data_IF_492575405971
#
_entry.id   IF_492575405971
#
_cell.length_a   1.000
_cell.length_b   1.000
_cell.length_c   1.000
_cell.angle_alpha   90.00
_cell.angle_beta   90.00
_cell.angle_gamma   90.00
#
_symmetry.space_group_name_H-M   'P 1'
#
loop_
_entity.id
_entity.type
_entity.pdbx_description
1 polymer ?
#
# COMPACT_ATOMS: atom_id res chain seq x y z
N UNK A 1 -19.08 7.37 1.26
CA UNK A 1 -19.67 8.57 0.03
C UNK A 1 -18.37 8.63 -0.83
N UNK A 2 -18.66 9.24 -2.07
CA UNK A 2 -17.64 9.59 -2.67
C UNK A 2 -17.82 10.79 -3.38
N UNK A 3 -16.41 11.88 -3.10
CA UNK A 3 -16.60 13.11 -3.78
C UNK A 3 -15.09 13.26 -4.76
N UNK A 4 -15.53 13.64 -5.83
CA UNK A 4 -14.33 14.17 -6.67
C UNK A 4 -13.32 15.51 -6.40
N UNK A 5 -12.04 15.68 -6.02
CA UNK A 5 -11.67 16.51 -5.14
C UNK A 5 -10.98 17.73 -5.80
N UNK A 6 -10.56 16.75 -6.93
CA UNK A 6 -9.19 17.44 -8.29
C UNK A 6 -9.06 16.85 -9.50
N UNK A 7 -9.07 17.32 -10.42
CA UNK A 7 -8.75 16.58 -11.63
C UNK A 7 -9.30 16.25 -12.60
N UNK A 8 -10.42 16.29 -12.56
CA UNK A 8 -12.03 15.47 -13.24
C UNK A 8 -11.49 15.06 -14.41
N UNK A 9 -10.89 15.67 -15.31
CA UNK A 9 -10.54 15.34 -16.58
C UNK A 9 -9.29 14.28 -16.82
N UNK A 10 -8.78 13.60 -15.94
CA UNK A 10 -7.72 12.43 -15.54
C UNK A 10 -8.77 11.01 -15.25
N UNK A 11 -10.44 11.54 -15.48
CA UNK A 11 -11.08 10.15 -14.96
C UNK A 11 -11.18 9.28 -14.11
N UNK A 12 -11.16 8.40 -14.50
CA UNK A 12 -10.49 6.83 -12.85
C UNK A 12 -9.65 7.33 -12.33
N UNK A 13 -8.45 8.17 -12.34
CA UNK A 13 -7.08 8.85 -12.25
C UNK A 13 -7.19 10.10 -11.56
N UNK A 14 -8.65 10.82 -11.55
CA UNK A 14 -8.41 11.51 -10.91
C UNK A 14 -8.43 11.72 -9.31
N UNK A 15 -7.93 12.57 -8.24
CA UNK A 15 -8.14 12.25 -6.98
C UNK A 15 -8.98 12.61 -6.08
N UNK A 16 -9.70 11.50 -5.53
CA UNK A 16 -10.74 11.03 -4.58
C UNK A 16 -10.76 11.10 -3.51
N UNK A 17 -12.07 11.57 -2.68
CA UNK A 17 -12.30 11.41 -1.24
C UNK A 17 -12.97 10.68 -1.17
N UNK A 18 -13.03 9.53 -0.34
CA UNK A 18 -13.78 8.60 0.12
C UNK A 18 -13.92 8.25 1.36
N UNK A 19 -15.05 7.82 1.74
CA UNK A 19 -15.16 7.46 3.21
C UNK A 19 -15.66 6.35 3.39
N UNK A 20 -14.98 5.31 3.84
CA UNK A 20 -15.12 3.73 4.11
C UNK A 20 -15.78 3.31 5.59
N UNK A 21 -15.90 2.00 5.47
CA UNK A 21 -16.28 1.45 6.97
C UNK A 21 -15.80 0.24 6.83
N UNK A 22 -15.14 0.01 8.16
CA UNK A 22 -14.92 -1.39 8.50
C UNK A 22 -13.81 -2.13 7.15
N UNK A 23 -13.10 -1.01 6.38
CA UNK A 23 -11.85 -1.30 5.48
C UNK A 23 -10.67 -2.32 5.78
N UNK A 24 -10.74 -3.91 5.48
CA UNK A 24 -9.50 -4.23 6.26
C UNK A 24 -8.15 -3.81 5.78
N UNK A 25 -7.02 -3.79 6.56
CA UNK A 25 -5.73 -3.67 6.16
C UNK A 25 -4.36 -4.04 6.70
N UNK A 26 -3.34 -4.19 6.12
CA UNK A 26 -2.64 -4.63 6.54
C UNK A 26 -1.39 -4.13 6.98
N UNK A 27 -0.93 -3.89 7.83
CA UNK A 27 0.48 -2.86 8.15
C UNK A 27 1.72 -3.74 7.69
N UNK A 28 2.29 -2.66 6.38
CA UNK A 28 3.13 -3.21 5.70
C UNK A 28 4.65 -2.47 5.79
N UNK A 29 4.28 -1.27 6.36
CA UNK A 29 5.72 -0.49 6.42
C UNK A 29 5.54 0.54 7.72
N UNK A 30 6.23 0.13 9.08
CA UNK A 30 5.64 0.96 10.55
C UNK A 30 6.65 2.40 10.35
N UNK A 31 6.69 3.07 11.37
CA UNK A 31 7.39 4.63 11.98
C UNK A 31 8.38 4.15 12.72
N UNK A 32 8.48 2.72 12.58
CA UNK A 32 9.65 2.66 13.63
C UNK A 32 11.12 1.64 12.37
N UNK A 33 11.11 1.94 11.05
CA UNK A 33 11.04 1.17 10.63
C UNK A 33 11.85 -0.34 10.28
N UNK A 34 10.36 -0.79 10.58
CA UNK A 34 9.96 -2.00 10.08
C UNK A 34 9.26 -1.97 8.69
N UNK A 35 9.66 -3.17 7.82
CA UNK A 35 8.90 -3.17 6.70
C UNK A 35 8.92 -4.53 6.02
N UNK A 36 7.89 -5.34 6.57
CA UNK A 36 7.39 -6.91 6.18
C UNK A 36 7.81 -7.31 4.88
N UNK A 37 7.84 -6.73 4.06
CA UNK A 37 8.60 -7.26 2.34
C UNK A 37 9.92 -7.39 2.78
N UNK A 38 10.81 -6.80 2.77
CA UNK A 38 12.17 -6.81 3.43
C UNK A 38 12.47 -7.89 4.32
N UNK A 39 11.79 -8.15 4.87
CA UNK A 39 12.33 -9.56 6.20
C UNK A 39 11.49 -10.88 5.09
N UNK A 40 10.72 -10.90 4.14
CA UNK A 40 10.57 -11.96 3.20
C UNK A 40 12.01 -11.84 2.25
N UNK A 41 12.39 -10.94 1.45
CA UNK A 41 13.50 -10.85 0.88
C UNK A 41 14.24 -11.45 1.65
N UNK A 42 14.86 -10.84 2.63
CA UNK A 42 16.08 -11.64 3.81
C UNK A 42 15.93 -12.83 3.84
N UNK A 43 14.88 -13.42 3.63
CA UNK A 43 14.57 -14.92 3.57
C UNK A 43 14.75 -15.84 2.00
N UNK A 44 16.27 -15.37 2.08
CA UNK A 44 17.14 -16.33 0.60
C UNK A 44 17.02 -17.68 1.25
N UNK A 45 16.89 -18.93 0.37
CA UNK A 45 17.21 -19.89 0.68
C UNK A 45 18.87 -19.92 1.01
N UNK A 46 18.87 -20.52 2.24
CA UNK A 46 20.73 -20.80 2.26
C UNK A 46 21.54 -20.89 1.43
N UNK A 47 20.89 -21.80 0.66
CA UNK A 47 21.47 -22.81 -0.84
C UNK A 47 21.10 -21.99 -2.56
N UNK A 48 20.38 -21.01 -2.27
CA UNK A 48 19.81 -20.15 -3.58
C UNK A 48 21.26 -19.02 -3.77
N UNK A 49 22.05 -18.88 -3.18
CA UNK A 49 23.03 -18.32 -3.88
C UNK A 49 23.82 -18.71 -5.21
N UNK A 50 23.59 -18.00 -6.04
CA UNK A 50 24.43 -18.30 -7.05
C UNK A 50 25.85 -17.87 -7.30
#
# INVERSE_FOLDING_TARGET
SLECVAYPELGMEAIWKIEVEDFPAFILVDDKGNDFFQQIQTSQCARCVK
#
